data_IF_082175123542
#
_entry.id   IF_082175123542
#
_cell.length_a   1.000
_cell.length_b   1.000
_cell.length_c   1.000
_cell.angle_alpha   90.00
_cell.angle_beta   90.00
_cell.angle_gamma   90.00
#
_symmetry.space_group_name_H-M   'P 1'
#
loop_
_entity.id
_entity.type
_entity.pdbx_description
1 polymer ?
#
# COMPACT_ATOMS: atom_id res chain seq x y z
N UNK A 1 32.21 8.92 -11.58
CA UNK A 1 31.92 8.56 -10.03
C UNK A 1 30.40 9.36 -9.79
N UNK A 2 29.81 8.38 -9.40
CA UNK A 2 28.41 8.38 -9.34
C UNK A 2 27.73 9.58 -8.40
N UNK A 3 27.98 10.41 -8.34
CA UNK A 3 27.28 11.75 -7.27
C UNK A 3 26.23 10.87 -6.79
N UNK A 4 25.52 10.42 -6.33
CA UNK A 4 23.90 9.67 -6.52
C UNK A 4 23.34 10.83 -6.73
N UNK A 5 22.02 10.30 -7.62
CA UNK A 5 21.11 11.03 -8.13
C UNK A 5 20.16 11.82 -6.96
N UNK A 6 19.83 12.80 -7.06
CA UNK A 6 18.97 14.16 -6.56
C UNK A 6 19.88 14.61 -5.70
N UNK A 7 19.58 15.14 -4.11
CA UNK A 7 20.33 15.67 -3.36
C UNK A 7 21.19 15.12 -2.31
N UNK A 8 22.60 15.69 -2.48
CA UNK A 8 23.56 14.97 -1.82
C UNK A 8 23.87 15.38 -0.75
N UNK A 9 23.31 14.28 0.65
CA UNK A 9 23.22 14.74 2.02
C UNK A 9 24.57 14.84 2.69
N UNK A 10 25.11 13.82 2.24
CA UNK A 10 26.53 13.58 2.63
C UNK A 10 27.55 13.50 1.19
N UNK A 11 28.61 13.62 1.56
CA UNK A 11 29.47 13.69 0.38
C UNK A 11 30.34 11.95 1.11
N UNK A 12 31.30 11.22 0.36
CA UNK A 12 31.95 10.19 0.29
C UNK A 12 32.72 9.93 1.93
N UNK A 13 33.38 10.91 1.56
CA UNK A 13 34.43 11.15 2.51
C UNK A 13 33.75 10.94 4.58
N UNK A 14 32.11 11.13 4.51
CA UNK A 14 31.18 11.17 6.08
C UNK A 14 30.60 12.58 6.06
N UNK A 15 31.41 13.34 5.43
CA UNK A 15 31.03 14.77 6.29
C UNK A 15 29.51 15.25 5.61
N UNK A 16 29.12 16.40 6.19
CA UNK A 16 27.85 16.72 5.47
C UNK A 16 27.88 17.76 4.30
N UNK A 17 26.82 17.87 3.96
CA UNK A 17 26.89 18.83 2.61
C UNK A 17 26.09 20.63 3.04
N UNK A 18 26.86 21.06 2.42
CA UNK A 18 26.89 22.76 2.93
C UNK A 18 25.87 23.17 1.21
N UNK A 19 25.45 24.16 1.42
CA UNK A 19 24.76 24.84 0.38
C UNK A 19 25.94 26.35 0.40
N UNK A 20 26.04 26.54 -0.85
CA UNK A 20 27.30 28.01 -1.04
C UNK A 20 26.39 28.80 -2.14
N UNK A 21 26.62 29.83 -2.42
CA UNK A 21 26.27 31.04 -3.78
C UNK A 21 27.88 30.86 -4.15
N UNK A 22 27.95 30.69 -5.44
CA UNK A 22 28.83 31.15 -6.37
C UNK A 22 29.09 32.73 -6.66
N UNK A 23 29.96 32.97 -6.48
CA UNK A 23 30.57 34.72 -6.84
C UNK A 23 31.05 34.30 -8.30
N UNK A 24 31.14 33.20 -9.17
CA UNK A 24 31.71 33.30 -10.34
C UNK A 24 31.38 34.42 -11.74
N UNK A 25 31.98 34.78 -11.84
CA UNK A 25 31.59 35.51 -12.83
C UNK A 25 30.84 34.73 -14.17
N UNK A 26 30.75 33.56 -14.72
CA UNK A 26 30.44 32.15 -14.95
C UNK A 26 28.84 32.16 -14.91
N UNK A 27 28.79 31.66 -13.44
CA UNK A 27 27.87 31.56 -12.45
C UNK A 27 27.13 32.36 -11.67
N UNK A 28 26.95 33.64 -11.76
CA UNK A 28 27.07 34.34 -10.33
C UNK A 28 25.62 34.12 -9.85
N UNK A 29 25.53 34.05 -8.21
CA UNK A 29 24.81 33.98 -7.96
C UNK A 29 23.88 32.53 -7.30
N UNK A 30 24.65 31.58 -8.57
CA UNK A 30 23.95 29.93 -8.55
C UNK A 30 24.58 29.48 -7.62
N UNK A 31 23.36 28.71 -6.96
CA UNK A 31 23.91 27.72 -5.41
C UNK A 31 24.24 26.68 -5.72
N UNK A 32 25.13 25.63 -5.17
CA UNK A 32 25.51 24.45 -5.10
C UNK A 32 25.74 24.02 -3.68
N UNK A 33 25.50 22.67 -4.17
CA UNK A 33 26.13 21.71 -2.65
C UNK A 33 27.45 21.45 -2.90
N UNK A 34 28.25 21.32 -1.80
CA UNK A 34 29.63 20.89 -1.53
C UNK A 34 30.01 20.12 -0.14
N UNK A 35 30.85 19.28 -0.43
CA UNK A 35 31.56 19.06 1.04
C UNK A 35 31.95 20.07 1.70
N UNK A 36 31.12 19.50 3.23
CA UNK A 36 31.45 20.47 4.30
C UNK A 36 33.51 19.84 5.07
N UNK A 37 33.98 19.29 4.37
CA UNK A 37 35.32 19.15 4.77
C UNK A 37 36.26 19.69 3.97
N UNK A 38 37.58 20.04 4.51
CA UNK A 38 38.10 21.18 4.38
C UNK A 38 39.29 20.31 3.58
N UNK A 39 39.61 19.12 3.48
CA UNK A 39 40.66 18.39 2.85
C UNK A 39 40.21 17.08 2.44
N UNK A 40 40.76 16.35 2.05
CA UNK A 40 40.40 15.27 1.07
C UNK A 40 40.55 15.00 -0.42
N UNK A 41 40.63 14.33 -1.62
CA UNK A 41 40.30 13.93 -2.92
C UNK A 41 38.75 13.82 -3.33
N UNK A 42 38.06 14.13 -4.34
CA UNK A 42 37.00 13.94 -4.56
C UNK A 42 35.82 14.24 -3.92
N UNK A 43 35.98 15.49 -3.80
CA UNK A 43 34.37 16.13 -3.23
C UNK A 43 33.82 16.00 -3.64
N UNK A 44 32.05 15.84 -2.67
CA UNK A 44 31.18 16.43 -3.83
C UNK A 44 30.90 17.37 -4.34
N UNK A 45 30.28 17.67 -5.67
CA UNK A 45 29.96 19.40 -5.57
C UNK A 45 28.24 18.71 -6.93
N UNK A 46 27.63 19.85 -6.75
CA UNK A 46 26.35 19.32 -7.55
C UNK A 46 25.36 20.65 -7.21
N UNK A 47 25.09 21.21 -8.39
CA UNK A 47 23.84 22.64 -8.04
C UNK A 47 22.86 22.04 -8.07
N UNK A 48 22.47 22.96 -7.16
CA UNK A 48 21.10 22.98 -6.31
C UNK A 48 19.68 22.42 -7.26
N UNK A 49 19.26 23.14 -8.18
CA UNK A 49 18.70 23.21 -9.65
C UNK A 49 18.72 21.45 -10.16
N UNK A 50 19.92 21.64 -10.75
CA UNK A 50 20.14 20.39 -11.04
C UNK A 50 19.89 19.39 -9.85
N UNK A 51 19.98 19.24 -8.81
CA UNK A 51 20.00 18.31 -8.00
C UNK A 51 18.12 18.48 -7.67
N UNK A 52 17.43 19.12 -7.85
CA UNK A 52 15.91 19.50 -7.26
C UNK A 52 15.74 18.88 -7.87
N UNK A 53 15.72 19.34 -9.67
CA UNK A 53 15.19 18.31 -10.82
C UNK A 53 15.27 16.88 -10.90
N UNK A 54 16.14 16.33 -10.04
CA UNK A 54 16.37 15.22 -10.34
C UNK A 54 15.51 14.58 -8.80
N UNK A 55 15.36 15.02 -7.77
CA UNK A 55 14.73 14.41 -6.98
C UNK A 55 12.58 14.69 -7.30
N UNK A 56 12.37 15.88 -7.88
CA UNK A 56 11.21 15.80 -8.84
C UNK A 56 11.21 15.12 -9.61
N UNK A 57 11.46 14.17 -10.42
CA UNK A 57 12.05 13.58 -11.37
C UNK A 57 11.26 11.99 -10.62
N UNK A 58 11.98 11.91 -9.65
CA UNK A 58 12.01 10.66 -8.85
C UNK A 58 10.55 11.04 -8.27
N UNK A 59 10.02 11.99 -7.54
CA UNK A 59 9.18 12.00 -6.73
C UNK A 59 7.60 11.99 -7.97
N UNK A 60 7.91 12.50 -9.14
CA UNK A 60 6.98 12.48 -10.24
C UNK A 60 6.63 10.95 -10.46
N UNK A 61 7.99 9.95 -10.79
CA UNK A 61 7.55 8.96 -10.55
C UNK A 61 6.71 7.84 -9.63
N UNK A 62 7.35 8.32 -8.66
CA UNK A 62 6.67 7.77 -7.46
C UNK A 62 5.44 8.09 -7.29
N UNK A 63 4.77 8.91 -7.57
CA UNK A 63 3.10 9.57 -7.64
C UNK A 63 2.78 9.11 -8.93
N UNK A 64 3.12 9.09 -10.17
CA UNK A 64 2.58 7.72 -11.12
C UNK A 64 2.30 5.83 -10.78
N UNK A 65 3.78 5.60 -10.04
CA UNK A 65 2.98 4.45 -9.48
C UNK A 65 2.18 4.50 -8.44
N UNK A 66 1.85 5.18 -7.24
CA UNK A 66 1.34 5.64 -6.45
C UNK A 66 -0.11 5.46 -7.29
N UNK A 67 -0.43 6.26 -8.18
CA UNK A 67 -1.88 6.10 -8.77
C UNK A 67 -2.12 5.16 -9.59
N UNK A 68 -1.04 4.51 -10.14
CA UNK A 68 -1.40 2.87 -10.32
C UNK A 68 -1.71 1.95 -9.48
N UNK A 69 -0.97 1.78 -8.39
CA UNK A 69 -1.17 1.19 -7.37
C UNK A 69 -2.63 1.29 -6.68
N UNK A 70 -3.45 2.54 -6.57
CA UNK A 70 -5.02 2.90 -6.35
C UNK A 70 -5.81 2.64 -7.35
N UNK A 71 -5.11 2.61 -8.52
CA UNK A 71 -5.89 2.02 -9.38
C UNK A 71 -6.39 0.55 -9.69
N UNK A 72 -5.29 -0.26 -9.07
CA UNK A 72 -5.20 -1.86 -8.65
C UNK A 72 -5.86 -2.05 -7.81
N UNK A 73 -5.66 -1.39 -6.67
CA UNK A 73 -6.56 -1.59 -5.22
C UNK A 73 -8.43 -1.33 -5.60
N UNK A 74 -8.49 -0.57 -6.43
CA UNK A 74 -9.70 -0.20 -6.23
C UNK A 74 -10.29 -1.01 -7.41
N UNK A 75 -9.88 -2.17 -8.37
CA UNK A 75 -10.18 -3.43 -8.90
C UNK A 75 -10.67 -4.02 -7.79
N UNK A 76 -9.51 -4.37 -7.28
CA UNK A 76 -9.47 -6.00 -6.60
C UNK A 76 -10.64 -5.22 -5.23
N UNK A 77 -10.78 -4.18 -5.03
CA UNK A 77 -12.32 -3.88 -4.13
C UNK A 77 -13.38 -4.09 -5.06
N UNK A 78 -13.83 -3.83 -6.04
CA UNK A 78 -14.51 -3.90 -7.23
C UNK A 78 -14.84 -5.62 -7.15
N UNK A 79 -13.71 -6.31 -7.32
CA UNK A 79 -13.71 -7.67 -7.26
C UNK A 79 -14.21 -8.38 -5.72
N UNK A 80 -13.94 -7.86 -5.01
CA UNK A 80 -13.54 -8.69 -3.59
C UNK A 80 -15.33 -8.43 -3.21
N UNK A 81 -15.88 -7.11 -3.50
CA UNK A 81 -16.95 -6.24 -3.29
C UNK A 81 -18.29 -7.60 -4.08
N UNK A 82 -18.28 -8.18 -5.63
CA UNK A 82 -18.79 -8.87 -6.65
C UNK A 82 -18.61 -10.85 -5.77
N UNK A 83 -17.20 -11.25 -5.16
CA UNK A 83 -16.81 -12.00 -4.10
C UNK A 83 -18.21 -12.21 -2.76
N UNK A 84 -17.89 -10.95 -1.96
CA UNK A 84 -19.21 -10.66 -1.32
C UNK A 84 -20.25 -11.03 -1.49
N UNK A 85 -20.72 -10.14 -2.22
CA UNK A 85 -22.08 -10.29 -2.56
C UNK A 85 -22.66 -11.98 -3.23
N UNK A 86 -22.02 -12.40 -4.03
CA UNK A 86 -21.96 -14.17 -3.85
C UNK A 86 -22.21 -14.98 -3.43
N UNK A 87 -21.03 -14.33 -2.00
CA UNK A 87 -21.16 -15.13 -1.07
C UNK A 87 -22.56 -14.95 0.29
N UNK A 88 -23.25 -13.59 0.42
CA UNK A 88 -24.39 -13.73 0.49
C UNK A 88 -25.44 -14.23 -0.22
N UNK A 89 -25.25 -14.13 -1.10
CA UNK A 89 -26.74 -14.94 -1.74
C UNK A 89 -26.22 -16.42 -1.87
N UNK A 90 -25.32 -17.08 -1.63
CA UNK A 90 -25.25 -18.32 -0.80
C UNK A 90 -26.23 -18.51 0.49
N UNK A 91 -25.66 -17.24 1.17
CA UNK A 91 -25.96 -17.91 2.36
C UNK A 91 -27.36 -17.87 2.46
N UNK A 92 -28.05 -16.80 1.64
CA UNK A 92 -29.36 -16.93 1.90
C UNK A 92 -30.37 -18.05 1.11
N UNK A 93 -29.49 -18.24 0.39
CA UNK A 93 -30.06 -19.74 -0.41
C UNK A 93 -30.10 -21.27 0.44
N UNK A 94 -28.60 -20.95 0.87
CA UNK A 94 -28.93 -22.05 2.34
C UNK A 94 -29.75 -21.86 3.51
N UNK A 95 -29.80 -20.54 4.00
CA UNK A 95 -30.97 -20.45 4.90
C UNK A 95 -32.48 -20.80 4.77
N UNK A 96 -32.69 -20.74 3.44
CA UNK A 96 -34.55 -20.88 3.02
C UNK A 96 -33.93 -22.51 2.33
N UNK A 97 -32.88 -23.22 1.80
CA UNK A 97 -32.57 -24.74 1.67
C UNK A 97 -32.90 -25.29 3.52
N UNK A 98 -32.20 -25.00 4.51
CA UNK A 98 -31.91 -25.54 5.61
C UNK A 98 -32.26 -24.45 6.91
N UNK A 99 -34.26 -24.63 7.38
CA UNK A 99 -34.63 -23.83 8.23
C UNK A 99 -35.03 -25.13 9.74
N UNK A 100 -34.32 -24.74 10.79
CA UNK A 100 -34.75 -25.26 11.79
C UNK A 100 -36.32 -24.62 12.56
N UNK A 101 -36.97 -24.99 13.28
CA UNK A 101 -38.15 -25.06 13.87
C UNK A 101 -37.99 -25.77 14.79
N UNK A 102 -37.84 -24.82 15.94
CA UNK A 102 -38.21 -25.77 17.63
C UNK A 102 -39.53 -25.57 18.06
N UNK A 103 -39.92 -26.41 18.72
CA UNK A 103 -41.29 -26.59 18.78
C UNK A 103 -41.58 -26.59 20.66
N UNK A 104 -40.79 -27.47 20.90
CA UNK A 104 -40.58 -27.22 22.90
C UNK A 104 -38.75 -27.77 22.55
N UNK A 105 -38.90 -27.47 24.11
CA UNK A 105 -36.91 -28.49 24.58
C UNK A 105 -36.45 -29.37 24.24
N UNK A 106 -37.45 -30.40 23.45
CA UNK A 106 -36.77 -32.10 22.94
C UNK A 106 -37.54 -32.12 21.80
N UNK A 107 -38.18 -31.07 20.86
CA UNK A 107 -38.56 -31.59 19.88
C UNK A 107 -38.22 -30.27 18.73
N UNK A 108 -37.74 -30.50 17.47
CA UNK A 108 -37.27 -29.66 16.31
C UNK A 108 -37.79 -30.56 15.30
N UNK A 109 -37.33 -29.52 13.77
CA UNK A 109 -37.77 -29.80 13.21
C UNK A 109 -36.78 -29.28 11.73
N UNK A 110 -36.02 -29.80 11.51
CA UNK A 110 -35.25 -29.28 10.18
C UNK A 110 -36.55 -29.44 8.51
N UNK A 111 -36.01 -28.53 8.04
CA UNK A 111 -36.64 -28.45 6.74
C UNK A 111 -35.67 -28.19 5.99
N UNK A 112 -35.76 -29.11 4.69
CA UNK A 112 -34.42 -29.56 3.54
C UNK A 112 -35.22 -29.28 2.38
N UNK A 113 -35.20 -28.03 1.54
CA UNK A 113 -35.97 -28.44 0.15
C UNK A 113 -37.15 -29.01 0.33
N UNK A 114 -37.82 -28.43 1.26
CA UNK A 114 -39.68 -28.43 1.97
C UNK A 114 -39.60 -29.92 2.05
N UNK A 115 -39.04 -30.58 2.36
CA UNK A 115 -38.77 -32.21 3.02
C UNK A 115 -39.20 -31.62 4.87
N UNK A 116 -40.10 -32.31 4.95
CA UNK A 116 -39.91 -31.71 6.76
C UNK A 116 -39.61 -33.09 7.45
N UNK A 117 -37.97 -32.92 8.09
CA UNK A 117 -37.34 -33.76 8.84
C UNK A 117 -37.97 -33.92 10.77
N UNK A 118 -38.66 -34.48 10.57
CA UNK A 118 -39.06 -34.32 12.31
C UNK A 118 -37.81 -34.93 13.42
N UNK A 119 -37.11 -34.25 14.14
CA UNK A 119 -36.11 -35.01 14.69
C UNK A 119 -36.67 -34.88 16.57
N UNK A 120 -36.91 -36.09 17.02
CA UNK A 120 -36.95 -35.97 18.38
C UNK A 120 -36.13 -36.47 18.59
N UNK A 121 -35.47 -35.40 20.36
CA UNK A 121 -34.30 -36.08 20.71
C UNK A 121 -35.14 -37.49 21.61
N UNK A 122 -34.54 -38.57 20.90
CA UNK A 122 -34.71 -40.15 22.43
C UNK A 122 -33.36 -39.90 22.42
N UNK A 123 -33.22 -39.84 24.05
CA UNK A 123 -32.57 -40.64 24.53
C UNK A 123 -31.94 -41.64 23.96
N UNK A 124 -30.80 -41.58 23.88
CA UNK A 124 -29.93 -43.15 23.60
C UNK A 124 -28.64 -42.80 23.70
N UNK A 125 -28.24 -41.86 25.18
CA UNK A 125 -27.43 -42.32 25.61
C UNK A 125 -27.77 -41.91 27.38
N UNK A 126 -28.03 -42.73 27.97
CA UNK A 126 -27.82 -43.53 29.03
C UNK A 126 -28.62 -45.50 29.25
#
# INVERSE_FOLDING_TARGET
MDLGRGIPRRCDCGAATIVLTSSTARNPGRRFYRCGAISGQNHVFKWVDEAHEEEFVVMANKLATMEQDLADIKSDLADMKNDISEIVALIECLRVKYYVVVYDFSNYVVVNDGSVVVVSDFCDVV
#
